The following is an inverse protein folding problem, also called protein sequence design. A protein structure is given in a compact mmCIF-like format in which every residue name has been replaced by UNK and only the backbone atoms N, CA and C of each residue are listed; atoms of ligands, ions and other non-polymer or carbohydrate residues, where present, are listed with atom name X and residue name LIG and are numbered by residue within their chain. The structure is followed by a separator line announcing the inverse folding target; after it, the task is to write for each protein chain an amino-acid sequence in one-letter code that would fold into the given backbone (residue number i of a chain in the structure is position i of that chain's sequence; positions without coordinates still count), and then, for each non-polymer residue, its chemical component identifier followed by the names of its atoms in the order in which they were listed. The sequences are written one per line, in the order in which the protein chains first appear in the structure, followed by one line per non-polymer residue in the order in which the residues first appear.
data_IF_013567068579
#
_entry.id   IF_013567068579
#
_cell.length_a   1.000
_cell.length_b   1.000
_cell.length_c   1.000
_cell.angle_alpha   90.00
_cell.angle_beta   90.00
_cell.angle_gamma   90.00
#
_symmetry.space_group_name_H-M   'P 1'
#
loop_
_entity.id
_entity.type
_entity.pdbx_description
1 polymer ?
#
# COMPACT_ATOMS: atom_id res chain seq x y z
N UNK A 1 -1.12 15.57 8.37
CA UNK A 1 -2.67 15.46 8.76
C UNK A 1 -3.37 15.99 9.61
N UNK A 2 -3.09 15.99 11.45
CA UNK A 2 -3.54 16.73 12.44
C UNK A 2 -3.65 18.15 12.11
N UNK A 3 -2.34 18.64 11.73
CA UNK A 3 -2.69 20.33 11.16
C UNK A 3 -3.40 20.31 10.43
N UNK A 4 -3.66 20.00 9.55
CA UNK A 4 -5.54 20.02 8.39
C UNK A 4 -4.67 20.19 7.19
N UNK A 5 -5.44 20.10 5.90
CA UNK A 5 -5.16 20.56 4.94
C UNK A 5 -6.63 20.68 3.94
N UNK A 6 -6.61 21.36 2.93
CA UNK A 6 -7.88 21.66 1.71
C UNK A 6 -7.63 20.80 1.00
N UNK A 7 -8.70 20.01 0.83
CA UNK A 7 -9.54 19.39 -0.28
C UNK A 7 -10.52 19.31 -0.52
N UNK A 8 -10.68 18.84 -1.68
CA UNK A 8 -12.08 18.94 -2.18
C UNK A 8 -13.03 17.82 -2.50
N UNK A 9 -14.02 17.53 -1.53
CA UNK A 9 -14.74 16.69 -1.42
C UNK A 9 -15.97 16.63 -2.33
N UNK A 10 -15.91 15.51 -2.92
CA UNK A 10 -16.84 15.00 -4.20
C UNK A 10 -17.95 14.69 -3.66
N UNK A 11 -18.82 14.07 -4.63
CA UNK A 11 -20.43 13.79 -4.49
C UNK A 11 -20.93 13.75 -5.66
N UNK A 12 -21.99 12.88 -5.71
CA UNK A 12 -22.46 12.62 -6.80
C UNK A 12 -23.40 13.75 -7.70
N UNK A 13 -23.13 14.89 -7.38
CA UNK A 13 -23.42 16.35 -7.75
C UNK A 13 -22.39 16.83 -8.59
N UNK A 14 -22.82 17.95 -9.64
CA UNK A 14 -21.89 18.43 -10.63
C UNK A 14 -20.80 18.92 -10.25
N UNK A 15 -20.26 19.80 -9.17
CA UNK A 15 -19.61 20.28 -7.81
C UNK A 15 -18.86 19.80 -7.26
N UNK A 16 -17.72 19.61 -6.38
CA UNK A 16 -16.87 19.41 -5.24
C UNK A 16 -17.19 20.19 -4.69
N UNK A 17 -16.79 20.08 -3.21
CA UNK A 17 -17.01 21.21 -2.20
C UNK A 17 -15.33 21.37 -1.56
N UNK A 18 -15.04 22.25 -1.39
CA UNK A 18 -14.05 22.61 -0.67
C UNK A 18 -13.68 22.55 0.46
N UNK A 19 -13.26 21.48 1.56
CA UNK A 19 -13.15 21.34 2.66
C UNK A 19 -11.78 21.65 3.45
N UNK A 20 -11.93 21.85 4.64
CA UNK A 20 -10.42 21.52 5.59
C UNK A 20 -10.72 20.64 6.50
N UNK A 21 -9.86 19.22 5.94
CA UNK A 21 -9.64 18.16 6.78
C UNK A 21 -8.39 18.23 7.37
N UNK A 22 -9.11 17.58 8.65
CA UNK A 22 -7.55 16.93 9.77
C UNK A 22 -8.44 15.64 10.76
N UNK A 23 -6.84 15.09 11.25
CA UNK A 23 -7.25 14.28 12.63
C UNK A 23 -7.15 14.58 13.26
N UNK A 24 -8.15 14.47 14.14
CA UNK A 24 -8.50 15.15 15.61
C UNK A 24 -7.04 14.37 16.56
N UNK A 25 -7.03 14.94 17.35
CA UNK A 25 -6.29 14.55 18.70
C UNK A 25 -5.29 13.26 19.02
N UNK A 26 -6.53 12.52 19.13
CA UNK A 26 -6.13 11.24 19.63
C UNK A 26 -5.72 10.37 18.17
N UNK A 27 -6.27 10.73 17.32
CA UNK A 27 -5.87 10.31 15.42
C UNK A 27 -6.61 9.18 15.26
N UNK A 28 -7.86 9.04 15.86
CA UNK A 28 -9.44 8.06 16.04
C UNK A 28 -10.45 8.96 14.87
N UNK A 29 -10.78 10.48 14.95
CA UNK A 29 -11.41 10.51 13.70
C UNK A 29 -10.60 11.49 12.59
N UNK A 30 -10.91 10.94 11.30
CA UNK A 30 -10.86 11.78 10.42
C UNK A 30 -11.72 12.93 10.81
N UNK A 31 -12.04 14.45 10.46
CA UNK A 31 -12.86 15.05 10.66
C UNK A 31 -12.42 16.26 9.52
N UNK A 32 -13.84 17.14 8.81
CA UNK A 32 -13.67 18.31 8.33
C UNK A 32 -15.01 19.38 8.69
N UNK A 33 -14.33 20.50 8.26
CA UNK A 33 -14.66 22.02 8.24
C UNK A 33 -14.76 22.66 6.95
N UNK A 34 -15.51 23.84 6.84
CA UNK A 34 -16.67 23.91 7.77
C UNK A 34 -18.10 22.96 6.99
N UNK A 35 -18.78 22.45 8.53
CA UNK A 35 -20.03 21.90 7.78
C UNK A 35 -21.59 22.12 8.08
N UNK A 36 -22.33 22.37 7.84
CA UNK A 36 -24.11 22.50 8.29
C UNK A 36 -24.20 21.47 9.41
N UNK A 37 -23.74 20.58 9.91
CA UNK A 37 -24.25 19.28 10.29
C UNK A 37 -22.73 19.06 11.14
N UNK A 38 -21.86 19.54 12.18
CA UNK A 38 -20.98 19.26 12.81
C UNK A 38 -20.70 18.09 13.08
N UNK A 39 -21.63 17.71 13.62
CA UNK A 39 -21.42 15.93 14.61
C UNK A 39 -21.01 15.04 13.32
N UNK A 40 -22.00 15.17 12.35
CA UNK A 40 -21.98 14.58 11.18
C UNK A 40 -20.57 14.73 10.26
N UNK A 41 -19.84 14.99 10.67
CA UNK A 41 -18.44 16.28 10.02
C UNK A 41 -17.27 15.08 10.83
N UNK A 42 -17.14 13.96 10.45
CA UNK A 42 -16.32 13.16 11.21
C UNK A 42 -16.49 11.40 10.71
N UNK A 43 -15.68 10.34 10.88
CA UNK A 43 -15.25 9.25 9.82
C UNK A 43 -15.02 8.45 11.13
N UNK A 44 -14.99 7.36 11.95
CA UNK A 44 -13.86 6.73 12.74
C UNK A 44 -12.80 6.25 12.07
N UNK A 45 -11.65 6.26 12.71
CA UNK A 45 -10.50 5.16 11.90
C UNK A 45 -11.04 4.00 11.72
N UNK A 46 -11.24 3.56 12.89
CA UNK A 46 -12.45 1.68 13.35
C UNK A 46 -13.45 1.36 12.29
N UNK A 47 -14.11 2.85 11.02
CA UNK A 47 -14.97 2.15 10.61
C UNK A 47 -14.77 2.38 9.53
N UNK A 48 -13.12 2.93 8.90
CA UNK A 48 -12.83 2.93 7.54
C UNK A 48 -12.33 1.28 7.36
N UNK A 49 -12.93 0.67 5.88
CA UNK A 49 -12.54 -0.37 5.91
C UNK A 49 -11.64 -0.56 4.92
N UNK A 50 -11.59 0.48 3.69
CA UNK A 50 -10.47 0.28 3.06
C UNK A 50 -9.69 1.95 2.40
N UNK A 51 -8.64 2.17 1.74
CA UNK A 51 -8.17 3.44 1.10
C UNK A 51 -7.54 3.16 0.16
N UNK A 52 -8.65 3.60 -0.99
CA UNK A 52 -7.92 3.43 -2.43
C UNK A 52 -7.10 4.69 -3.18
N UNK A 53 -6.43 4.12 -4.04
CA UNK A 53 -5.72 5.67 -4.45
C UNK A 53 -6.21 5.92 -5.92
N UNK A 54 -5.92 7.22 -6.52
CA UNK A 54 -6.77 7.41 -7.66
C UNK A 54 -8.04 7.47 -7.78
N UNK A 55 -8.73 7.56 -9.08
CA UNK A 55 -9.86 7.67 -9.16
C UNK A 55 -10.67 6.70 -9.46
N UNK A 56 -10.80 5.28 -8.22
CA UNK A 56 -11.40 4.39 -8.70
C UNK A 56 -12.80 4.10 -8.43
N UNK A 57 -13.52 4.91 -7.64
CA UNK A 57 -15.19 4.77 -7.14
C UNK A 57 -15.79 5.60 -8.53
N UNK A 58 -16.88 5.24 -8.44
CA UNK A 58 -17.92 6.05 -9.61
C UNK A 58 -18.19 7.47 -9.43
N UNK A 59 -17.83 8.09 -8.55
CA UNK A 59 -18.28 9.43 -8.21
C UNK A 59 -16.40 10.17 -9.11
N UNK A 60 -15.89 9.66 -9.40
CA UNK A 60 -14.93 10.20 -10.10
C UNK A 60 -15.01 9.75 -11.23
N UNK A 61 -15.79 8.65 -11.62
CA UNK A 61 -16.79 8.02 -13.14
C UNK A 61 -17.02 9.00 -14.14
N UNK A 62 -18.12 10.02 -12.97
CA UNK A 62 -18.92 10.77 -13.30
C UNK A 62 -18.63 12.28 -13.90
N UNK A 63 -16.92 12.46 -13.42
CA UNK A 63 -16.34 13.63 -14.37
C UNK A 63 -15.63 13.44 -15.75
N UNK A 64 -15.44 14.20 -15.88
CA UNK A 64 -14.70 14.44 -17.98
C UNK A 64 -13.32 13.68 -17.68
N UNK A 65 -12.64 12.77 -18.58
CA UNK A 65 -11.33 11.81 -18.57
C UNK A 65 -10.56 13.63 -18.60
N UNK A 66 -9.36 13.15 -17.58
CA UNK A 66 -8.62 14.31 -17.29
C UNK A 66 -8.74 15.40 -16.51
N UNK A 67 -10.29 15.83 -15.86
CA UNK A 67 -10.34 16.38 -15.24
C UNK A 67 -9.56 16.91 -13.70
N UNK A 68 -8.97 15.66 -12.78
CA UNK A 68 -8.11 15.32 -12.06
C UNK A 68 -7.03 14.97 -12.18
N UNK A 69 -5.93 14.69 -11.54
CA UNK A 69 -4.60 14.00 -11.80
C UNK A 69 -5.14 13.21 -10.61
N UNK A 70 -4.42 11.27 -11.36
CA UNK A 70 -4.68 10.27 -10.23
C UNK A 70 -3.97 10.66 -8.84
N UNK A 71 -2.91 11.14 -8.81
CA UNK A 71 -2.16 11.46 -7.91
C UNK A 71 -2.72 12.16 -6.64
N UNK A 72 -3.08 12.63 -7.31
CA UNK A 72 -3.97 14.00 -6.26
C UNK A 72 -5.16 13.30 -6.04
N UNK A 73 -5.93 12.24 -6.25
CA UNK A 73 -7.22 12.00 -5.49
C UNK A 73 -6.91 10.58 -5.32
N UNK A 74 -8.24 10.26 -4.20
CA UNK A 74 -8.02 8.71 -3.34
C UNK A 74 -9.37 8.99 -2.40
N UNK A 75 -9.97 7.60 -2.40
CA UNK A 75 -11.55 6.95 -1.91
C UNK A 75 -11.29 6.44 -0.31
N UNK A 76 -12.18 6.91 0.33
CA UNK A 76 -12.20 6.19 1.96
C UNK A 76 -13.60 5.85 1.83
N UNK A 77 -13.69 4.60 2.20
CA UNK A 77 -14.87 2.98 1.90
C UNK A 77 -14.82 3.16 3.77
N UNK A 78 -16.30 3.53 4.21
CA UNK A 78 -16.33 3.04 5.77
C UNK A 78 -17.99 2.94 5.98
N UNK A 79 -17.97 2.36 6.99
CA UNK A 79 -19.14 1.59 7.81
C UNK A 79 -19.71 0.99 7.25
N UNK A 80 -20.76 0.24 7.99
CA UNK A 80 -21.41 -1.31 7.31
C UNK A 80 -22.00 -1.31 5.92
N UNK A 81 -22.36 -0.04 5.21
CA UNK A 81 -22.82 0.42 4.27
C UNK A 81 -21.74 0.59 3.28
N UNK A 82 -20.66 0.76 3.39
CA UNK A 82 -20.26 1.49 2.28
C UNK A 82 -19.97 2.57 1.84
N UNK A 83 -20.55 3.38 2.91
CA UNK A 83 -20.39 4.49 2.58
C UNK A 83 -18.58 5.19 1.75
N UNK A 84 -18.53 5.81 0.61
CA UNK A 84 -17.16 6.45 0.08
C UNK A 84 -16.96 7.96 0.62
N UNK A 85 -15.98 8.36 0.67
CA UNK A 85 -15.34 9.75 0.88
C UNK A 85 -14.54 10.05 0.02
N UNK A 86 -14.81 10.42 -1.29
CA UNK A 86 -13.91 11.17 -2.81
C UNK A 86 -13.18 12.32 -2.19
N UNK A 87 -12.03 12.54 -2.48
CA UNK A 87 -10.97 13.53 -2.17
C UNK A 87 -10.36 13.92 -3.44
N UNK A 88 -10.12 14.91 -3.53
CA UNK A 88 -9.18 15.46 -4.01
C UNK A 88 -8.20 16.77 -3.50
N UNK A 89 -6.60 16.37 -3.18
CA UNK A 89 -5.87 17.25 -2.48
C UNK A 89 -5.19 18.15 -3.40
N UNK A 90 -4.51 19.02 -2.95
CA UNK A 90 -4.04 20.17 -4.00
C UNK A 90 -2.42 19.74 -4.61
N UNK A 91 -1.70 18.83 -4.05
CA UNK A 91 -0.86 18.30 -4.33
C UNK A 91 -0.62 16.65 -4.03
N UNK A 92 0.15 15.67 -5.25
CA UNK A 92 0.22 14.35 -5.23
C UNK A 92 0.56 14.08 -3.63
N UNK A 93 1.88 14.94 -3.25
CA UNK A 93 2.26 14.44 -1.84
C UNK A 93 1.22 14.49 -0.82
N UNK A 94 -0.02 15.56 -0.32
CA UNK A 94 -0.63 15.15 0.02
C UNK A 94 -1.68 14.18 0.06
N UNK A 95 -1.98 14.10 -1.03
CA UNK A 95 -2.75 12.59 -0.86
C UNK A 95 -1.83 11.72 -0.71
N UNK A 96 -0.57 11.14 -1.23
CA UNK A 96 -0.02 10.47 -0.63
C UNK A 96 0.43 10.03 0.62
N UNK A 97 0.37 11.45 1.29
CA UNK A 97 0.00 11.59 2.91
C UNK A 97 -1.07 11.06 3.78
N UNK A 98 -1.97 11.43 3.11
CA UNK A 98 -3.40 10.83 3.63
C UNK A 98 -3.34 9.69 3.82
N UNK A 99 -3.11 8.71 2.47
CA UNK A 99 -3.15 7.10 1.92
C UNK A 99 -2.25 6.88 2.80
N UNK A 100 -1.63 7.44 2.95
CA UNK A 100 -0.43 6.00 3.58
C UNK A 100 -0.54 6.34 5.43
N UNK A 101 -0.97 7.62 5.77
CA UNK A 101 -1.06 7.97 7.23
C UNK A 101 -2.64 7.05 7.75
N UNK A 102 -3.52 7.17 7.08
CA UNK A 102 -4.79 6.14 6.84
C UNK A 102 -4.36 5.16 7.07
N UNK A 103 -3.75 4.20 6.32
CA UNK A 103 -3.38 2.61 6.08
C UNK A 103 -2.77 2.37 7.32
N UNK A 104 -1.62 3.28 7.89
CA UNK A 104 -0.70 2.80 9.29
C UNK A 104 -1.76 3.04 10.35
N UNK A 105 -2.80 3.73 10.31
CA UNK A 105 -3.62 4.01 11.62
C UNK A 105 -4.63 2.81 11.38
N UNK A 106 -5.05 2.48 10.18
CA UNK A 106 -5.91 1.11 10.09
C UNK A 106 -5.50 0.03 10.31
N UNK A 107 -4.08 -0.09 10.40
CA UNK A 107 -3.33 -1.45 10.30
C UNK A 107 -2.77 -1.38 12.15
N UNK A 108 -3.22 -0.64 12.78
CA UNK A 108 -3.39 -0.61 15.02
C UNK A 108 -1.78 0.14 14.64
N UNK A 109 -1.23 0.71 13.75
CA UNK A 109 0.33 0.70 13.81
C UNK A 109 0.34 2.30 14.59
N UNK A 110 0.36 1.94 16.20
CA UNK A 110 0.56 3.60 16.54
C UNK A 110 1.83 3.46 17.08
N UNK A 111 2.96 4.48 17.76
CA UNK A 111 3.91 5.00 17.89
C UNK A 111 4.16 3.32 19.38
N UNK A 112 3.37 3.83 20.09
CA UNK A 112 3.72 2.22 21.19
C UNK A 112 4.17 1.21 20.86
N UNK A 113 2.97 0.22 19.83
CA UNK A 113 3.56 -1.01 19.34
C UNK A 113 5.09 -0.76 18.33
N UNK A 114 5.30 0.12 17.91
CA UNK A 114 6.56 0.45 16.74
C UNK A 114 7.61 0.57 17.99
N UNK A 115 7.94 1.36 19.04
CA UNK A 115 8.61 0.76 20.36
C UNK A 115 8.65 -0.51 20.55
N UNK A 116 7.91 -1.42 20.87
CA UNK A 116 7.76 -2.34 21.64
C UNK A 116 7.95 -3.72 20.73
N UNK A 117 7.47 -3.63 19.02
CA UNK A 117 8.17 -4.47 17.96
C UNK A 117 9.97 -4.52 18.09
N UNK A 118 10.43 -3.29 18.85
CA UNK A 118 11.99 -3.16 18.06
C UNK A 118 13.02 -3.93 19.63
N UNK A 119 12.01 -3.92 20.73
CA UNK A 119 12.38 -4.53 21.95
C UNK A 119 12.44 -6.23 22.16
N UNK A 120 11.30 -6.62 21.36
CA UNK A 120 10.87 -8.26 21.48
C UNK A 120 11.65 -9.27 20.80
N UNK A 121 12.48 -8.34 19.60
CA UNK A 121 13.84 -9.18 19.35
C UNK A 121 15.16 -9.19 19.78
N UNK A 122 15.17 -8.36 20.78
CA UNK A 122 16.21 -8.30 21.57
C UNK A 122 16.17 -9.48 23.11
N UNK A 123 14.89 -9.65 23.34
CA UNK A 123 14.68 -10.35 24.97
C UNK A 123 14.31 -12.03 24.34
N UNK A 124 13.86 -12.35 22.98
CA UNK A 124 13.58 -13.57 22.44
C UNK A 124 14.89 -14.57 22.23
N UNK A 125 15.91 -14.92 23.29
CA UNK A 125 16.90 -15.90 22.77
C UNK A 125 16.37 -16.93 23.91
N UNK A 126 15.91 -18.02 23.23
CA UNK A 126 15.21 -19.00 23.77
C UNK A 126 16.29 -20.01 24.86
N UNK A 127 16.41 -19.62 26.05
CA UNK A 127 16.96 -20.52 26.92
C UNK A 127 16.26 -21.92 27.30
N UNK A 128 16.16 -22.64 25.92
CA UNK A 128 15.03 -24.06 26.34
C UNK A 128 15.55 -25.20 26.53
N UNK A 129 16.44 -25.34 27.99
CA UNK A 129 16.53 -26.68 28.55
C UNK A 129 15.89 -26.73 29.71
N UNK A 130 14.80 -27.44 30.23
CA UNK A 130 14.68 -28.53 30.82
C UNK A 130 13.64 -30.12 30.20
N UNK A 131 14.24 -30.69 31.08
CA UNK A 131 14.29 -31.99 30.39
C UNK A 131 13.53 -33.21 31.34
N UNK A 132 12.67 -34.38 30.23
CA UNK A 132 11.88 -35.17 30.85
C UNK A 132 12.88 -36.28 30.68
N UNK A 133 12.66 -37.04 31.73
CA UNK A 133 13.28 -38.46 31.40
C UNK A 133 13.03 -39.45 30.10
N UNK A 134 13.14 -40.22 29.85
CA UNK A 134 14.64 -40.49 29.69
C UNK A 134 14.90 -42.00 28.93
N UNK A 135 16.06 -42.13 28.19
CA UNK A 135 16.68 -43.45 27.35
C UNK A 135 17.98 -42.98 26.38
N UNK A 136 18.75 -43.30 27.05
CA UNK A 136 19.46 -43.68 25.98
C UNK A 136 20.64 -42.58 25.58
N UNK A 137 21.49 -42.27 25.71
CA UNK A 137 22.18 -41.13 24.69
C UNK A 137 23.94 -40.45 25.51
N UNK A 138 24.73 -40.80 24.92
CA UNK A 138 26.02 -40.33 25.25
C UNK A 138 25.95 -38.97 24.93
N UNK A 139 26.63 -37.87 25.91
CA UNK A 139 27.28 -36.48 25.07
C UNK A 139 28.62 -36.61 24.67
N UNK A 140 28.48 -36.15 23.57
CA UNK A 140 29.53 -35.58 23.61
C UNK A 140 29.67 -34.14 22.17
N UNK A 141 30.21 -33.25 22.65
CA UNK A 141 30.25 -31.96 22.57
C UNK A 141 30.91 -31.72 21.22
N UNK A 142 30.31 -30.97 20.32
CA UNK A 142 31.16 -29.87 19.09
C UNK A 142 30.84 -28.20 19.43
N UNK A 143 31.89 -27.52 19.42
CA UNK A 143 31.07 -26.16 19.26
C UNK A 143 31.86 -25.62 17.92
N UNK A 144 31.56 -24.08 17.93
CA UNK A 144 32.37 -23.18 16.85
C UNK A 144 31.27 -23.00 15.45
N UNK A 145 30.96 -21.81 15.55
CA UNK A 145 31.18 -20.70 14.63
C UNK A 145 30.31 -20.35 13.42
N UNK A 146 30.47 -19.01 13.09
CA UNK A 146 30.35 -18.32 11.74
C UNK A 146 28.42 -18.75 10.88
N UNK A 147 28.78 -17.84 10.17
CA UNK A 147 27.09 -17.74 9.23
C UNK A 147 27.81 -18.09 8.29
N UNK A 148 26.70 -18.77 7.21
CA UNK A 148 26.14 -18.74 6.31
C UNK A 148 25.50 -17.69 5.55
N UNK A 149 26.90 -17.19 4.71
CA UNK A 149 26.56 -16.46 3.39
C UNK A 149 25.31 -17.33 1.98
N UNK A 150 24.27 -16.55 2.03
CA UNK A 150 23.31 -17.35 0.97
C UNK A 150 24.35 -17.12 -0.70
N UNK A 151 24.83 -18.18 -1.39
CA UNK A 151 25.20 -17.79 -2.46
C UNK A 151 24.30 -19.12 -3.25
N UNK A 152 24.46 -18.90 -4.33
CA UNK A 152 23.82 -19.29 -5.71
C UNK A 152 24.02 -20.33 -6.35
N UNK A 153 23.13 -21.20 -6.87
CA UNK A 153 23.51 -22.59 -8.59
C UNK A 153 22.97 -23.78 -8.00
N UNK A 154 22.66 -24.91 -8.56
CA UNK A 154 22.09 -24.82 -9.89
C UNK A 154 22.44 -26.49 -10.62
N UNK A 155 21.06 -26.41 -11.44
CA UNK A 155 21.30 -27.59 -12.26
C UNK A 155 20.36 -29.15 -11.90
N UNK A 156 19.63 -30.19 -12.49
CA UNK A 156 19.09 -30.30 -14.00
C UNK A 156 18.00 -31.05 -13.89
N UNK A 157 17.55 -31.65 -14.98
CA UNK A 157 18.10 -32.19 -16.02
C UNK A 157 16.34 -32.60 -16.76
N UNK A 158 16.09 -32.10 -18.19
CA UNK A 158 15.55 -32.73 -19.20
C UNK A 158 14.27 -33.91 -18.60
N UNK A 159 13.97 -34.49 -20.13
CA UNK A 159 13.33 -33.84 -21.28
C UNK A 159 12.40 -34.41 -22.55
N UNK A 160 12.11 -33.43 -23.35
CA UNK A 160 11.66 -33.52 -25.13
C UNK A 160 10.46 -34.23 -25.13
N UNK A 161 9.65 -33.38 -25.95
CA UNK A 161 9.15 -33.34 -27.20
C UNK A 161 9.22 -32.04 -27.94
N UNK A 162 9.80 -31.33 -29.09
CA UNK A 162 10.32 -31.44 -30.65
C UNK A 162 9.12 -31.54 -31.39
N UNK A 163 9.45 -31.20 -32.56
CA UNK A 163 8.40 -30.45 -33.75
C UNK A 163 7.56 -29.19 -33.46
N UNK A 164 7.66 -28.44 -34.47
CA UNK A 164 8.29 -27.37 -35.08
C UNK A 164 8.79 -26.49 -35.88
N UNK A 165 9.45 -25.93 -36.77
CA UNK A 165 9.81 -24.85 -37.23
C UNK A 165 9.95 -24.99 -38.94
N UNK A 166 9.99 -23.88 -40.19
CA UNK A 166 10.80 -23.15 -40.35
C UNK A 166 10.64 -22.03 -41.65
N UNK A 167 11.59 -21.30 -41.95
CA UNK A 167 12.38 -20.61 -43.20
C UNK A 167 11.54 -19.09 -43.24
N UNK A 168 12.17 -18.13 -43.12
CA UNK A 168 12.29 -17.07 -44.02
C UNK A 168 13.81 -17.52 -44.91
N UNK A 169 13.43 -16.60 -46.45
CA UNK A 169 14.38 -15.44 -46.54
C UNK A 169 13.12 -14.43 -47.40
N UNK A 170 13.57 -13.46 -47.89
CA UNK A 170 14.68 -12.48 -48.60
C UNK A 170 14.39 -10.98 -48.42
N UNK A 171 15.11 -10.17 -49.20
CA UNK A 171 16.18 -9.37 -49.27
C UNK A 171 16.51 -8.70 -50.73
N UNK A 172 16.75 -7.09 -50.30
CA UNK A 172 17.18 -6.55 -51.19
C UNK A 172 16.56 -5.95 -52.46
N UNK A 173 16.29 -4.57 -53.66
CA UNK A 173 17.42 -3.65 -52.64
C UNK A 173 17.43 -2.13 -52.89
N UNK A 174 17.94 -1.60 -53.33
CA UNK A 174 17.38 0.33 -53.12
C UNK A 174 17.75 0.73 -54.69
N UNK A 175 17.22 1.83 -55.01
CA UNK A 175 17.73 2.86 -55.53
C UNK A 175 18.13 4.36 -55.33
N UNK A 176 18.70 5.30 -55.71
CA UNK A 176 18.47 6.77 -55.88
C UNK A 176 16.98 7.53 -56.90
N UNK A 177 16.76 8.63 -57.02
CA UNK A 177 17.61 9.82 -56.84
C UNK A 177 16.58 10.98 -56.63
N UNK A 178 16.82 12.20 -56.49
CA UNK A 178 15.94 13.32 -56.38
C UNK A 178 15.52 14.35 -57.33
N UNK A 179 15.12 15.39 -57.48
CA UNK A 179 15.39 17.05 -57.53
C UNK A 179 14.18 17.05 -59.63
N UNK A 180 12.44 18.19 -58.91
CA UNK A 180 13.03 19.53 -59.92
C UNK A 180 12.27 20.15 -58.98
#
# INVERSE_FOLDING_TARGET
MQMGNQMVKLRGGSKGLVRFFYLDEHKSCIRWRPSRKNEKAKISVDSVREVCEGKQSEIFQRYSEGSFDPNCCFSLYYGEHMESLDLVSGTGEEARTWITGLKYLMAGISDEDSLAKRQRTRDQYPSAIQKGRGGGGCWQTLSSDSQPVLRSRGSACCRLKRVLQPHSPNRATSHLSPAA
#
